data_IF_884283807794
#
_entry.id   IF_884283807794
#
_cell.length_a   1.000
_cell.length_b   1.000
_cell.length_c   1.000
_cell.angle_alpha   90.00
_cell.angle_beta   90.00
_cell.angle_gamma   90.00
#
_symmetry.space_group_name_H-M   'P 1'
#
loop_
_entity.id
_entity.type
_entity.pdbx_description
1 polymer ?
#
# COMPACT_ATOMS: atom_id res chain seq x y z
N UNK A 1 23.34 -17.04 14.10
CA UNK A 1 23.74 -16.14 13.20
C UNK A 1 24.67 -15.05 14.04
N UNK A 2 25.65 -14.99 13.72
CA UNK A 2 26.76 -13.88 14.84
C UNK A 2 26.36 -12.67 14.89
N UNK A 3 26.67 -11.86 16.05
CA UNK A 3 25.62 -10.76 16.15
C UNK A 3 26.42 -9.91 15.68
N UNK A 4 27.89 -9.97 14.71
CA UNK A 4 28.56 -8.94 13.74
C UNK A 4 28.71 -9.92 12.58
N UNK A 5 27.79 -10.06 11.14
CA UNK A 5 28.54 -10.65 9.93
C UNK A 5 29.65 -9.73 9.07
N UNK A 6 30.92 -10.57 9.71
CA UNK A 6 32.37 -9.98 9.07
C UNK A 6 32.18 -10.24 7.77
N UNK A 7 31.29 -10.99 6.92
CA UNK A 7 31.28 -10.98 5.45
C UNK A 7 30.94 -10.01 4.62
N UNK A 8 29.98 -8.71 5.47
CA UNK A 8 29.73 -7.72 4.80
C UNK A 8 30.86 -6.93 4.67
N UNK A 9 31.98 -6.89 5.69
CA UNK A 9 32.89 -6.04 5.41
C UNK A 9 33.48 -6.26 4.08
N UNK A 10 34.32 -5.11 3.58
CA UNK A 10 35.32 -4.72 2.73
C UNK A 10 36.86 -4.70 3.16
N UNK A 11 37.54 -5.49 3.51
CA UNK A 11 39.03 -5.44 4.05
C UNK A 11 39.99 -4.99 3.24
N UNK A 12 39.64 -4.74 1.70
CA UNK A 12 40.46 -4.14 0.93
C UNK A 12 40.21 -2.52 1.55
N UNK A 13 39.34 -1.74 1.75
CA UNK A 13 39.11 -0.79 2.21
C UNK A 13 39.47 0.04 3.65
N UNK A 14 40.79 0.89 3.70
CA UNK A 14 40.97 1.35 4.73
C UNK A 14 39.85 2.41 5.71
N UNK A 15 39.71 1.68 6.95
CA UNK A 15 38.84 2.26 7.64
C UNK A 15 38.91 3.99 8.05
N UNK A 16 40.28 4.03 7.75
CA UNK A 16 40.22 5.58 8.14
C UNK A 16 39.76 6.80 6.75
N UNK A 17 39.80 6.25 5.74
CA UNK A 17 39.58 6.41 4.21
C UNK A 17 38.13 6.49 4.26
N UNK A 18 37.38 5.25 4.22
CA UNK A 18 35.91 5.32 4.31
C UNK A 18 35.51 3.87 5.03
N UNK A 19 34.71 4.63 6.59
CA UNK A 19 34.24 3.71 7.33
C UNK A 19 33.38 2.56 6.68
N UNK A 20 32.66 3.22 6.11
CA UNK A 20 31.19 3.16 5.51
C UNK A 20 31.44 1.71 4.70
N UNK A 21 32.39 2.14 3.50
CA UNK A 21 32.38 1.08 2.66
C UNK A 21 33.65 -0.32 3.31
N UNK A 22 34.08 0.13 4.50
CA UNK A 22 34.87 -0.88 4.57
C UNK A 22 34.07 -1.70 5.66
N UNK A 23 33.02 -1.24 6.43
CA UNK A 23 31.95 -2.07 7.13
C UNK A 23 30.96 -2.77 6.15
N UNK A 24 30.54 -2.48 4.96
CA UNK A 24 29.43 -2.72 4.53
C UNK A 24 29.62 -3.27 2.88
N UNK A 25 30.46 -2.81 2.08
CA UNK A 25 31.32 -2.68 1.62
C UNK A 25 30.60 -4.19 0.38
N UNK A 26 30.93 -5.01 1.13
CA UNK A 26 30.74 -6.65 0.29
C UNK A 26 29.32 -6.36 0.12
N UNK A 27 28.22 -6.29 1.55
CA UNK A 27 26.58 -6.26 1.22
C UNK A 27 26.13 -5.51 0.31
N UNK A 28 26.85 -4.58 0.75
CA UNK A 28 26.09 -3.29 -0.99
C UNK A 28 26.87 -4.11 -2.56
N UNK A 29 27.79 -4.99 -2.30
CA UNK A 29 28.02 -5.55 -3.70
C UNK A 29 27.11 -6.70 -3.97
N UNK A 30 27.00 -7.45 -3.30
CA UNK A 30 25.95 -8.11 -3.19
C UNK A 30 24.27 -8.41 -2.94
N UNK A 31 24.08 -7.43 -2.61
CA UNK A 31 22.55 -6.21 -2.76
C UNK A 31 22.36 -5.20 -3.82
N UNK A 32 22.32 -5.07 -5.22
CA UNK A 32 22.18 -4.09 -5.70
C UNK A 32 21.11 -3.45 -5.92
N UNK A 33 20.87 -1.83 -5.77
CA UNK A 33 19.64 -1.74 -5.99
C UNK A 33 18.93 -1.31 -7.13
N UNK A 34 17.68 -2.27 -6.67
CA UNK A 34 16.76 -2.62 -8.20
C UNK A 34 15.97 -1.36 -8.34
N UNK A 35 15.47 -1.41 -9.64
CA UNK A 35 15.06 -0.33 -10.27
C UNK A 35 13.83 0.08 -9.13
N UNK A 36 12.76 -0.90 -9.14
CA UNK A 36 11.59 -0.12 -8.44
C UNK A 36 12.05 0.01 -6.64
N UNK A 37 13.39 0.40 -6.45
CA UNK A 37 13.72 0.57 -5.39
C UNK A 37 14.17 1.91 -5.34
N UNK A 38 13.76 3.44 -4.61
CA UNK A 38 14.67 4.02 -4.55
C UNK A 38 15.56 4.22 -3.27
N UNK A 39 15.34 3.08 -2.08
CA UNK A 39 16.72 2.84 -1.53
C UNK A 39 16.84 1.25 -1.08
N UNK A 40 17.63 0.35 -0.79
CA UNK A 40 17.91 -0.81 -0.36
C UNK A 40 18.55 -1.33 0.46
N UNK A 41 18.40 -1.82 1.70
CA UNK A 41 19.04 -2.07 3.19
C UNK A 41 18.80 -3.36 3.68
N UNK A 42 19.32 -3.27 4.77
CA UNK A 42 18.94 -4.78 5.40
C UNK A 42 17.48 -5.12 6.17
N UNK A 43 16.78 -3.94 6.28
CA UNK A 43 15.64 -3.72 6.50
C UNK A 43 14.76 -4.37 5.58
N UNK A 44 15.18 -3.97 4.15
CA UNK A 44 14.35 -3.86 2.93
C UNK A 44 14.73 -5.65 2.26
N UNK A 45 15.83 -6.27 2.68
CA UNK A 45 16.03 -7.71 2.04
C UNK A 45 15.27 -8.36 3.49
N UNK A 46 15.38 -8.19 4.87
CA UNK A 46 14.39 -8.99 5.78
C UNK A 46 13.13 -8.67 5.26
N UNK A 47 12.68 -7.70 4.63
CA UNK A 47 10.81 -7.92 4.48
C UNK A 47 11.42 -8.50 3.28
N UNK A 48 11.94 -8.61 2.21
CA UNK A 48 11.81 -9.35 0.61
C UNK A 48 12.28 -11.23 1.57
N UNK A 49 12.88 -11.12 2.62
CA UNK A 49 13.54 -12.37 3.02
C UNK A 49 11.62 -13.29 3.70
N UNK A 50 10.80 -12.35 4.62
CA UNK A 50 9.91 -12.82 5.21
C UNK A 50 8.92 -13.06 4.25
N UNK A 51 8.86 -12.34 3.37
CA UNK A 51 7.58 -12.59 2.06
C UNK A 51 7.85 -13.68 1.30
N UNK A 52 9.10 -13.88 1.15
CA UNK A 52 9.35 -15.10 0.71
C UNK A 52 9.14 -16.24 1.64
N UNK A 53 9.10 -16.24 2.76
CA UNK A 53 8.81 -17.36 3.98
C UNK A 53 7.72 -17.72 4.20
N UNK A 54 6.68 -16.40 4.25
CA UNK A 54 5.50 -16.65 4.21
C UNK A 54 4.44 -16.94 3.18
N UNK A 55 5.36 -16.78 2.07
CA UNK A 55 4.58 -17.41 0.34
C UNK A 55 4.62 -18.77 0.57
N UNK A 56 6.11 -19.23 0.79
CA UNK A 56 6.27 -20.90 1.53
C UNK A 56 5.10 -21.38 1.78
N UNK A 57 5.30 -20.92 3.24
CA UNK A 57 4.20 -21.31 4.48
C UNK A 57 2.75 -21.61 4.15
N UNK A 58 2.15 -20.37 3.21
CA UNK A 58 1.02 -20.33 2.86
C UNK A 58 0.63 -21.58 1.77
N UNK A 59 1.52 -21.53 0.96
CA UNK A 59 1.70 -22.98 -0.04
C UNK A 59 1.80 -23.87 0.49
N UNK A 60 2.30 -24.34 1.42
CA UNK A 60 2.20 -25.63 2.00
C UNK A 60 1.13 -25.75 2.93
N UNK A 61 0.33 -24.59 3.92
CA UNK A 61 -0.95 -24.51 4.46
C UNK A 61 -1.74 -24.93 3.77
N UNK A 62 -1.77 -24.42 2.52
CA UNK A 62 -3.04 -24.76 1.43
C UNK A 62 -3.25 -26.08 1.11
N UNK A 63 -2.13 -26.70 1.00
CA UNK A 63 -2.61 -27.99 1.14
C UNK A 63 -2.90 -29.02 2.41
N UNK A 64 -3.30 -28.07 3.38
CA UNK A 64 -3.80 -28.94 4.35
C UNK A 64 -5.32 -29.01 3.85
N UNK A 65 -6.35 -29.28 4.93
CA UNK A 65 -7.31 -29.90 5.14
C UNK A 65 -7.64 -29.56 6.81
N UNK A 66 -7.54 -28.31 7.29
CA UNK A 66 -7.73 -27.58 8.59
C UNK A 66 -9.22 -27.82 8.96
N UNK A 67 -9.41 -28.36 9.96
CA UNK A 67 -10.27 -28.61 11.26
C UNK A 67 -11.27 -27.21 10.93
N UNK A 68 -12.61 -27.13 10.44
CA UNK A 68 -13.54 -26.32 10.71
C UNK A 68 -13.59 -24.78 11.79
N UNK A 69 -13.21 -23.55 11.69
CA UNK A 69 -13.42 -22.71 12.93
C UNK A 69 -12.05 -22.41 13.43
N UNK A 70 -10.93 -23.07 13.25
CA UNK A 70 -9.46 -23.15 13.43
C UNK A 70 -8.74 -21.60 12.65
N UNK A 71 -7.90 -21.60 13.42
CA UNK A 71 -7.08 -20.36 12.57
C UNK A 71 -5.95 -20.84 11.34
N UNK A 72 -6.14 -21.93 11.45
CA UNK A 72 -5.61 -22.85 10.14
C UNK A 72 -6.53 -22.71 8.61
N UNK A 73 -7.20 -23.28 9.29
CA UNK A 73 -8.41 -22.81 8.15
C UNK A 73 -9.11 -21.64 7.59
N UNK A 74 -8.85 -20.51 8.57
CA UNK A 74 -9.39 -19.14 8.37
C UNK A 74 -8.31 -18.30 7.35
N UNK A 75 -7.23 -18.69 7.90
CA UNK A 75 -5.65 -18.84 6.64
C UNK A 75 -5.53 -19.27 5.55
N UNK A 76 -5.85 -20.28 5.58
CA UNK A 76 -6.14 -21.14 4.02
C UNK A 76 -7.17 -20.90 3.14
N UNK A 77 -8.36 -20.50 3.90
CA UNK A 77 -9.52 -19.99 3.06
C UNK A 77 -9.12 -18.44 2.30
N UNK A 78 -8.65 -17.53 3.47
CA UNK A 78 -8.20 -16.06 2.72
C UNK A 78 -7.38 -15.97 1.27
N UNK A 79 -6.02 -16.79 2.09
CA UNK A 79 -5.20 -17.20 0.67
C UNK A 79 -5.54 -17.49 -0.73
N UNK A 80 -6.54 -18.85 -0.29
CA UNK A 80 -7.17 -19.20 -1.55
C UNK A 80 -8.05 -18.54 -2.12
N UNK A 81 -8.55 -17.76 -1.26
CA UNK A 81 -9.38 -16.43 -2.17
C UNK A 81 -8.84 -15.32 -2.99
N UNK A 82 -7.70 -15.08 -2.01
CA UNK A 82 -6.66 -14.26 -2.77
C UNK A 82 -5.92 -14.55 -3.66
N UNK A 83 -6.36 -15.93 -4.40
CA UNK A 83 -5.44 -16.74 -5.42
C UNK A 83 -6.66 -17.21 -6.14
N UNK A 84 -7.94 -17.16 -6.08
CA UNK A 84 -8.91 -17.34 -7.16
C UNK A 84 -9.32 -16.04 -8.50
N UNK A 85 -8.37 -16.43 -9.21
CA UNK A 85 -8.00 -14.87 -10.36
C UNK A 85 -9.23 -15.37 -11.09
N UNK A 86 -10.19 -16.48 -11.10
CA UNK A 86 -11.16 -17.12 -12.03
C UNK A 86 -12.48 -16.17 -11.20
N UNK A 87 -12.57 -15.88 -9.98
CA UNK A 87 -13.74 -15.17 -9.07
C UNK A 87 -13.42 -14.15 -8.93
N UNK A 88 -12.50 -13.81 -9.25
CA UNK A 88 -12.41 -11.86 -8.74
C UNK A 88 -12.23 -11.78 -9.79
N UNK A 89 -12.13 -12.07 -11.35
CA UNK A 89 -12.41 -11.81 -12.93
C UNK A 89 -13.96 -11.57 -12.96
N UNK A 90 -14.43 -12.71 -12.33
CA UNK A 90 -15.59 -13.15 -12.79
C UNK A 90 -17.20 -12.11 -11.89
N UNK A 91 -16.35 -11.40 -10.42
CA UNK A 91 -16.96 -10.33 -9.55
C UNK A 91 -16.54 -9.11 -10.14
N UNK A 92 -15.40 -8.82 -10.48
CA UNK A 92 -14.78 -7.70 -11.15
C UNK A 92 -15.30 -6.50 -10.32
N UNK A 93 -16.13 -4.99 -10.42
CA UNK A 93 -16.34 -4.45 -9.81
C UNK A 93 -17.80 -4.53 -8.72
N UNK A 94 -18.36 -5.55 -8.46
CA UNK A 94 -19.59 -6.12 -7.91
C UNK A 94 -19.45 -5.67 -6.47
N UNK A 95 -18.70 -6.08 -5.65
CA UNK A 95 -18.24 -5.75 -4.09
C UNK A 95 -18.07 -4.51 -3.75
N UNK A 96 -17.54 -3.64 -4.37
CA UNK A 96 -17.86 -2.37 -4.36
C UNK A 96 -18.71 -1.38 -4.76
N UNK A 97 -19.74 -2.18 -5.79
CA UNK A 97 -20.71 -1.35 -6.36
C UNK A 97 -21.43 -0.52 -5.15
N UNK A 98 -21.86 -1.33 -3.49
CA UNK A 98 -22.85 -1.02 -2.91
C UNK A 98 -22.17 0.89 -2.21
N UNK A 99 -21.04 0.70 -2.21
CA UNK A 99 -19.91 1.93 -1.58
C UNK A 99 -19.99 3.05 -2.59
N UNK A 100 -20.28 2.25 -4.31
CA UNK A 100 -20.43 3.66 -5.60
C UNK A 100 -21.52 4.28 -5.24
N UNK A 101 -22.49 3.27 -5.01
CA UNK A 101 -24.22 3.57 -5.11
C UNK A 101 -24.34 4.46 -4.07
N UNK A 102 -24.05 4.53 -2.39
CA UNK A 102 -23.90 5.29 -1.28
C UNK A 102 -23.32 6.63 -1.70
N UNK A 103 -22.18 6.76 -2.45
CA UNK A 103 -21.75 7.66 -3.09
C UNK A 103 -22.51 8.66 -3.96
N UNK A 104 -22.86 7.61 -5.07
CA UNK A 104 -23.98 8.73 -6.20
C UNK A 104 -25.15 9.39 -5.27
N UNK A 105 -25.55 8.69 -4.52
CA UNK A 105 -27.04 8.43 -3.76
C UNK A 105 -26.89 9.84 -2.96
N UNK A 106 -26.07 10.60 -2.46
CA UNK A 106 -25.28 11.57 -1.30
C UNK A 106 -25.68 12.85 -2.19
N UNK A 107 -27.36 13.83 -2.07
CA UNK A 107 -27.59 14.80 -2.42
C UNK A 107 -27.03 16.31 -2.05
N UNK A 108 -25.80 15.74 -1.06
CA UNK A 108 -25.40 16.80 -0.72
C UNK A 108 -23.86 16.65 -0.28
N UNK A 109 -23.29 17.48 0.44
CA UNK A 109 -21.76 17.33 1.46
C UNK A 109 -21.75 17.09 2.16
N UNK A 110 -23.19 17.15 2.87
CA UNK A 110 -23.56 16.69 4.76
C UNK A 110 -23.41 15.06 4.42
N UNK A 111 -24.27 14.70 3.14
CA UNK A 111 -24.59 13.35 3.16
C UNK A 111 -23.36 12.56 3.16
N UNK A 112 -23.04 13.31 1.73
CA UNK A 112 -21.69 12.71 1.59
C UNK A 112 -20.28 12.26 2.60
N UNK A 113 -20.67 13.43 3.61
CA UNK A 113 -19.48 13.32 4.49
C UNK A 113 -20.31 11.85 5.81
N UNK A 114 -21.55 11.79 5.42
CA UNK A 114 -21.89 10.55 6.33
C UNK A 114 -21.38 9.21 5.83
N UNK A 115 -21.66 9.44 4.47
CA UNK A 115 -20.69 8.15 3.69
C UNK A 115 -19.59 7.74 3.95
N UNK A 116 -18.71 8.98 4.07
CA UNK A 116 -17.57 8.76 4.01
C UNK A 116 -17.15 8.54 5.31
N UNK A 117 -17.89 8.94 6.29
CA UNK A 117 -17.64 8.32 7.49
C UNK A 117 -17.78 6.90 8.34
N UNK A 118 -18.36 6.04 7.14
CA UNK A 118 -19.00 5.06 7.19
C UNK A 118 -17.97 4.17 6.74
N UNK A 119 -17.65 4.85 5.55
CA UNK A 119 -16.56 4.06 5.04
C UNK A 119 -14.99 3.97 5.74
N UNK A 120 -14.66 4.74 6.36
CA UNK A 120 -14.12 5.07 6.89
C UNK A 120 -13.70 3.91 8.19
N UNK A 121 -15.16 3.38 8.96
CA UNK A 121 -15.04 2.31 9.79
C UNK A 121 -14.61 1.16 9.34
N UNK A 122 -14.63 0.99 8.14
CA UNK A 122 -14.14 -0.07 7.40
C UNK A 122 -12.82 -0.34 6.70
N UNK A 123 -11.77 0.98 7.07
CA UNK A 123 -10.26 1.27 6.51
C UNK A 123 -10.49 1.84 4.92
N UNK A 124 -11.80 2.11 4.32
CA UNK A 124 -11.46 2.92 3.40
C UNK A 124 -11.99 4.23 3.79
N UNK A 125 -10.63 5.18 3.25
CA UNK A 125 -10.45 6.91 3.62
C UNK A 125 -11.22 7.45 2.39
N UNK A 126 -11.16 8.90 2.34
CA UNK A 126 -11.32 9.44 1.85
C UNK A 126 -10.52 10.13 1.54
N UNK A 127 -10.80 11.70 1.80
CA UNK A 127 -10.68 13.33 2.40
C UNK A 127 -9.15 13.30 3.44
N UNK A 128 -9.41 12.48 4.17
CA UNK A 128 -9.11 12.29 5.61
C UNK A 128 -8.56 10.79 5.82
N UNK A 129 -7.86 10.94 6.38
CA UNK A 129 -7.27 9.52 7.41
C UNK A 129 -7.78 9.70 8.93
N UNK A 130 -8.33 8.66 9.45
CA UNK A 130 -8.92 8.83 11.06
C UNK A 130 -8.28 7.40 11.83
N UNK A 131 -7.80 7.53 12.69
CA UNK A 131 -7.29 6.43 13.45
C UNK A 131 -7.45 6.71 15.32
N UNK A 132 -7.29 6.01 15.92
CA UNK A 132 -7.01 6.31 17.50
C UNK A 132 -5.84 5.48 17.78
N UNK A 133 -5.12 6.46 18.54
CA UNK A 133 -3.60 5.83 19.00
C UNK A 133 -3.80 6.63 21.22
N UNK A 134 -2.81 6.48 21.42
CA UNK A 134 -2.07 7.72 22.51
C UNK A 134 -2.14 8.73 22.39
N UNK A 135 -2.71 9.60 23.49
CA UNK A 135 -2.49 11.16 23.32
C UNK A 135 -0.95 11.51 23.42
N UNK A 136 -0.47 12.24 22.39
CA UNK A 136 1.60 12.72 22.66
C UNK A 136 1.41 13.29 24.05
N UNK A 137 0.63 13.86 24.80
CA UNK A 137 0.68 14.34 26.12
C UNK A 137 0.81 13.61 27.31
N UNK A 138 -0.08 12.65 26.95
CA UNK A 138 -0.97 11.71 27.83
C UNK A 138 -0.61 10.27 27.77
N UNK A 139 -0.42 9.17 27.66
CA UNK A 139 0.04 7.91 27.33
C UNK A 139 -1.06 6.84 27.74
N UNK A 140 -1.40 7.56 28.79
CA UNK A 140 -2.74 7.04 29.60
C UNK A 140 -3.85 7.15 29.17
N UNK A 141 -4.00 8.38 27.67
CA UNK A 141 -5.51 8.75 27.25
C UNK A 141 -4.88 7.84 25.79
N UNK A 142 -6.47 7.69 25.51
CA UNK A 142 -6.68 7.60 24.00
C UNK A 142 -7.60 8.71 23.27
N UNK A 143 -6.86 8.79 22.02
CA UNK A 143 -7.39 10.17 21.25
C UNK A 143 -7.93 10.07 20.24
N UNK A 144 -8.85 10.41 19.39
CA UNK A 144 -8.97 10.38 17.55
C UNK A 144 -8.20 11.31 16.67
N UNK A 145 -7.07 10.59 16.14
CA UNK A 145 -6.36 11.59 15.65
C UNK A 145 -7.10 11.38 13.98
N UNK A 146 -6.83 12.74 13.35
CA UNK A 146 -7.35 13.12 11.83
C UNK A 146 -5.65 13.96 11.11
N UNK A 147 -5.87 13.13 10.04
CA UNK A 147 -4.67 13.62 9.00
C UNK A 147 -5.17 13.68 7.68
N UNK A 148 -4.64 14.69 7.01
CA UNK A 148 -4.79 14.57 5.43
C UNK A 148 -4.91 13.23 4.75
N UNK A 149 -5.41 12.77 3.46
CA UNK A 149 -5.64 11.99 3.33
C UNK A 149 -6.12 12.50 1.73
N UNK A 150 -5.84 11.31 0.88
CA UNK A 150 -6.58 11.50 -0.72
C UNK A 150 -5.85 11.74 -1.64
N UNK A 151 -4.77 11.45 -1.28
CA UNK A 151 -3.63 11.91 -2.23
C UNK A 151 -3.14 10.71 -2.61
N UNK A 152 -3.49 10.49 -4.06
CA UNK A 152 -3.09 8.95 -4.39
C UNK A 152 -1.86 8.69 -4.95
N UNK A 153 -0.92 9.90 -5.47
CA UNK A 153 0.73 9.85 -5.24
C UNK A 153 1.02 10.04 -4.20
N UNK A 154 0.87 10.29 -3.19
CA UNK A 154 1.44 10.52 -1.74
C UNK A 154 1.41 11.91 -1.45
N UNK A 155 2.55 12.27 -2.29
CA UNK A 155 3.31 13.42 -1.96
C UNK A 155 2.59 14.77 -2.53
N UNK A 156 2.61 15.85 -2.20
CA UNK A 156 2.39 17.12 -2.84
C UNK A 156 2.61 17.44 -3.98
N UNK A 157 4.34 17.04 -3.99
CA UNK A 157 5.07 17.64 -4.90
C UNK A 157 5.44 16.89 -6.59
N UNK A 158 4.29 15.61 -6.31
CA UNK A 158 3.94 15.14 -7.32
C UNK A 158 2.68 15.80 -8.09
N UNK A 159 2.13 16.29 -7.59
CA UNK A 159 0.69 17.36 -8.43
C UNK A 159 1.34 18.96 -9.07
N UNK A 160 2.47 19.40 -8.12
CA UNK A 160 2.92 20.65 -8.25
C UNK A 160 3.78 21.17 -8.97
N UNK A 161 5.27 20.03 -8.98
CA UNK A 161 6.53 20.11 -9.91
C UNK A 161 6.16 19.71 -10.77
N UNK A 162 7.01 20.39 -12.05
CA UNK A 162 6.80 20.69 -13.37
C UNK A 162 7.45 18.91 -14.02
N UNK A 163 8.54 18.86 -12.97
CA UNK A 163 9.09 17.67 -13.55
C UNK A 163 8.57 16.15 -13.38
N UNK A 164 7.71 16.51 -12.68
CA UNK A 164 6.64 15.44 -12.40
C UNK A 164 5.35 15.78 -13.59
N UNK A 165 5.30 16.30 -14.29
CA UNK A 165 4.13 16.21 -15.48
C UNK A 165 4.02 15.00 -15.98
N UNK A 166 5.02 14.14 -16.40
CA UNK A 166 4.14 12.82 -17.29
C UNK A 166 3.78 11.86 -15.93
N UNK A 167 4.50 11.71 -14.79
CA UNK A 167 4.02 10.75 -13.88
C UNK A 167 2.60 11.69 -13.67
N UNK A 168 2.17 12.64 -13.51
CA UNK A 168 0.91 13.10 -13.15
C UNK A 168 -0.27 13.06 -14.52
N UNK A 169 0.12 12.84 -16.14
CA UNK A 169 -0.38 12.55 -16.79
C UNK A 169 -0.48 10.83 -17.14
N UNK A 170 0.14 9.48 -16.61
CA UNK A 170 0.21 8.28 -16.01
C UNK A 170 -1.15 7.93 -14.88
N UNK A 171 -0.89 9.22 -14.00
CA UNK A 171 -1.66 9.06 -13.04
C UNK A 171 -3.58 9.42 -13.72
N UNK A 172 -3.75 9.67 -14.40
CA UNK A 172 -4.99 10.41 -14.95
C UNK A 172 -4.86 9.14 -15.78
N UNK A 173 -4.14 8.75 -16.61
CA UNK A 173 -4.61 7.32 -17.50
C UNK A 173 -4.90 6.01 -16.65
N UNK A 174 -4.16 6.12 -15.48
CA UNK A 174 -4.30 4.80 -14.18
C UNK A 174 -5.54 4.94 -13.80
N UNK A 175 -6.16 6.00 -13.20
CA UNK A 175 -7.82 6.45 -12.86
C UNK A 175 -8.88 6.26 -13.79
N UNK A 176 -8.50 6.62 -15.29
CA UNK A 176 -9.34 6.36 -16.08
C UNK A 176 -9.29 4.48 -16.49
N UNK A 177 -8.42 4.21 -16.65
CA UNK A 177 -8.51 2.82 -16.47
C UNK A 177 -9.11 2.00 -15.81
N UNK A 178 -9.23 2.24 -14.08
CA UNK A 178 -10.00 1.90 -13.19
C UNK A 178 -11.49 2.33 -12.80
N UNK A 179 -11.61 3.62 -13.84
CA UNK A 179 -13.19 3.60 -13.87
C UNK A 179 -13.86 2.89 -15.29
N UNK A 180 -13.11 2.78 -15.88
CA UNK A 180 -13.31 1.92 -17.33
C UNK A 180 -13.58 0.08 -16.98
N UNK A 181 -12.67 -0.23 -15.73
CA UNK A 181 -12.82 -1.08 -15.72
C UNK A 181 -14.16 -1.76 -14.74
N UNK A 182 -14.32 -0.56 -13.88
CA UNK A 182 -15.90 -0.43 -13.16
C UNK A 182 -17.08 -0.49 -13.69
N UNK A 183 -16.94 -0.15 -15.20
CA UNK A 183 -18.10 -0.17 -15.93
C UNK A 183 -18.75 1.36 -15.96
N UNK A 184 -17.88 2.15 -15.08
CA UNK A 184 -18.51 3.46 -15.48
C UNK A 184 -18.88 4.32 -16.78
N UNK A 185 -19.43 5.14 -17.17
CA UNK A 185 -19.78 5.93 -18.00
C UNK A 185 -18.75 7.37 -18.21
N UNK A 186 -18.07 7.83 -19.25
CA UNK A 186 -17.40 8.55 -19.17
C UNK A 186 -16.09 8.65 -18.82
N UNK A 187 -15.21 7.31 -18.52
CA UNK A 187 -13.75 7.17 -17.49
C UNK A 187 -12.86 8.22 -17.86
N UNK A 188 -12.81 9.02 -19.02
CA UNK A 188 -11.86 10.35 -19.00
C UNK A 188 -12.05 11.48 -18.19
N UNK A 189 -13.30 11.45 -18.44
CA UNK A 189 -13.97 12.56 -17.91
C UNK A 189 -14.31 12.58 -16.62
N UNK A 190 -14.34 11.44 -15.81
CA UNK A 190 -14.74 11.21 -14.54
C UNK A 190 -13.45 11.42 -13.82
N UNK A 191 -11.83 10.45 -14.68
CA UNK A 191 -10.34 10.86 -14.06
C UNK A 191 -10.46 12.39 -14.31
N UNK A 192 -10.53 12.86 -15.14
CA UNK A 192 -9.82 14.40 -15.15
C UNK A 192 -10.64 15.02 -13.66
N UNK A 193 -11.67 14.90 -13.16
CA UNK A 193 -12.63 15.59 -12.22
C UNK A 193 -11.77 15.13 -11.19
N UNK A 194 -11.47 14.09 -10.84
CA UNK A 194 -10.70 13.37 -9.86
C UNK A 194 -9.80 13.85 -9.21
N UNK A 195 -8.81 14.22 -10.32
CA UNK A 195 -7.29 14.71 -10.55
C UNK A 195 -7.97 15.85 -10.28
N UNK A 196 -8.71 16.67 -10.78
CA UNK A 196 -8.44 18.25 -10.26
C UNK A 196 -9.29 18.23 -8.68
N UNK A 197 -9.90 17.21 -8.39
CA UNK A 197 -9.95 17.73 -6.68
C UNK A 197 -8.84 17.40 -6.11
N UNK A 198 -7.87 16.67 -6.46
CA UNK A 198 -6.74 16.00 -5.59
C UNK A 198 -5.42 17.49 -6.32
N UNK A 199 -5.64 18.24 -7.32
CA UNK A 199 -4.66 19.34 -7.51
C UNK A 199 -4.98 20.39 -6.69
N UNK A 200 -6.41 20.37 -6.09
CA UNK A 200 -6.77 21.40 -5.23
C UNK A 200 -6.74 21.80 -4.06
#
# INVERSE_FOLDING_TARGET
>A
VPALDTSYMDLSISPKSDFYSYANGNWVKNNPLKPEYARFGSFDKLREDNVERLNALFAEMSKMSPAYGTNDQKIVDLYKQGLDSTRLNSEGATPIVKDLNAIYAAADKQELVKVLADMNKYGSGGFFGVGVDADLMDSDSQVLYMGQGGLGMGDRDYYVAKENAELHEKYQQMIEKFFSLCGLDEPARRAARALKTEDA
#
